data_IF_201822102674
#
_entry.id   IF_201822102674
#
_cell.length_a   1.000
_cell.length_b   1.000
_cell.length_c   1.000
_cell.angle_alpha   90.00
_cell.angle_beta   90.00
_cell.angle_gamma   90.00
#
_symmetry.space_group_name_H-M   'P 1'
#
loop_
_entity.id
_entity.type
_entity.pdbx_description
1 polymer ?
#
# COMPACT_ATOMS: atom_id res chain seq x y z
N UNK A 1 83.71 46.86 -19.34
CA UNK A 1 82.63 46.99 -19.60
C UNK A 1 81.86 45.73 -19.61
N UNK A 2 81.45 45.10 -18.19
CA UNK A 2 81.04 43.76 -17.69
C UNK A 2 79.39 44.40 -17.32
N UNK A 3 78.70 43.52 -18.24
CA UNK A 3 76.95 43.50 -18.37
C UNK A 3 76.67 42.74 -17.40
N UNK A 4 75.77 42.48 -16.36
CA UNK A 4 75.32 41.55 -15.74
C UNK A 4 74.07 41.32 -16.25
N UNK A 5 73.54 40.10 -16.39
CA UNK A 5 72.24 39.84 -17.18
C UNK A 5 71.58 39.02 -15.10
N UNK A 6 70.68 39.69 -15.04
CA UNK A 6 69.75 39.35 -13.76
C UNK A 6 68.49 38.26 -14.71
N UNK A 7 68.66 37.08 -14.00
CA UNK A 7 67.51 36.26 -14.32
C UNK A 7 66.94 36.37 -13.16
N UNK A 8 65.23 36.59 -13.85
CA UNK A 8 64.49 36.86 -12.79
C UNK A 8 63.33 35.53 -12.99
N UNK A 9 63.83 34.73 -12.25
CA UNK A 9 63.07 33.41 -11.80
C UNK A 9 61.83 33.53 -11.55
N UNK A 10 60.61 33.30 -12.25
CA UNK A 10 59.07 33.90 -11.77
C UNK A 10 58.49 32.34 -11.69
N UNK A 11 58.18 32.20 -10.76
CA UNK A 11 57.67 30.86 -10.01
C UNK A 11 56.30 31.14 -10.33
N UNK A 12 56.24 30.44 -11.20
CA UNK A 12 54.60 29.82 -11.65
C UNK A 12 53.71 29.01 -10.93
N UNK A 13 52.84 29.66 -9.98
CA UNK A 13 51.95 29.13 -9.19
C UNK A 13 50.90 28.32 -9.85
N UNK A 14 51.09 26.90 -9.98
CA UNK A 14 49.87 26.32 -10.54
C UNK A 14 48.97 26.36 -9.84
N UNK A 15 48.19 27.07 -9.32
CA UNK A 15 46.94 26.21 -8.21
C UNK A 15 45.52 25.70 -9.25
N UNK A 16 46.28 24.23 -9.18
CA UNK A 16 45.06 23.14 -9.08
C UNK A 16 43.97 23.38 -8.45
N UNK A 17 42.84 23.99 -9.23
CA UNK A 17 41.64 23.28 -9.41
C UNK A 17 41.63 22.37 -9.28
N UNK A 18 41.78 21.26 -7.97
CA UNK A 18 41.41 19.77 -7.65
C UNK A 18 39.39 20.10 -7.82
N UNK A 19 38.72 19.69 -9.06
CA UNK A 19 37.41 19.84 -9.12
C UNK A 19 37.38 18.11 -8.21
N UNK A 20 37.54 18.42 -6.78
CA UNK A 20 36.90 17.22 -5.85
C UNK A 20 35.72 17.08 -5.56
N UNK A 21 35.20 15.98 -6.11
CA UNK A 21 33.42 15.84 -6.01
C UNK A 21 33.63 15.49 -4.60
N UNK A 22 33.13 16.80 -3.91
CA UNK A 22 32.57 16.12 -2.51
C UNK A 22 32.08 15.68 -2.56
N UNK A 23 33.30 14.69 -1.53
CA UNK A 23 32.72 13.43 -0.77
C UNK A 23 32.16 13.32 0.28
N UNK A 24 30.78 12.99 0.21
CA UNK A 24 29.72 12.33 1.05
C UNK A 24 30.43 12.03 2.45
N UNK A 25 30.14 12.36 3.72
CA UNK A 25 30.91 12.52 4.66
C UNK A 25 29.58 12.16 5.90
N UNK A 26 29.92 10.86 6.92
CA UNK A 26 29.41 10.76 8.30
C UNK A 26 28.37 11.55 9.04
N UNK A 27 29.29 13.33 8.71
CA UNK A 27 28.57 14.08 9.33
C UNK A 27 27.74 14.86 8.60
N UNK A 28 27.73 14.57 7.15
CA UNK A 28 26.60 15.00 5.96
C UNK A 28 25.34 14.36 6.07
N UNK A 29 25.75 13.43 6.64
CA UNK A 29 24.59 11.98 6.47
C UNK A 29 23.74 12.44 8.09
N UNK A 30 24.45 12.88 9.19
CA UNK A 30 23.73 13.25 10.17
C UNK A 30 23.14 14.51 10.37
N UNK A 31 23.99 15.18 9.58
CA UNK A 31 23.01 16.63 9.25
C UNK A 31 21.73 16.85 8.64
N UNK A 32 21.92 15.34 7.31
CA UNK A 32 20.32 15.44 6.91
C UNK A 32 19.60 14.81 7.44
N UNK A 33 19.92 13.92 8.33
CA UNK A 33 18.70 12.97 9.06
C UNK A 33 18.45 13.87 10.09
N UNK A 34 19.00 15.14 10.54
CA UNK A 34 18.76 16.03 11.42
C UNK A 34 17.80 17.06 10.71
N UNK A 35 18.01 17.56 9.50
CA UNK A 35 16.93 18.31 9.01
C UNK A 35 15.34 17.65 8.42
N UNK A 36 15.88 16.12 8.16
CA UNK A 36 14.20 15.65 8.05
C UNK A 36 13.74 15.16 9.20
N UNK A 37 14.21 14.82 10.19
CA UNK A 37 13.56 14.78 11.46
C UNK A 37 13.02 16.36 11.94
N UNK A 38 13.45 17.13 12.09
CA UNK A 38 13.15 18.62 11.95
C UNK A 38 12.19 19.39 11.49
N UNK A 39 12.03 18.88 10.17
CA UNK A 39 11.25 19.25 8.94
C UNK A 39 10.10 18.34 9.16
N UNK A 40 10.13 17.19 9.12
CA UNK A 40 8.63 16.42 10.01
C UNK A 40 8.32 16.97 11.29
N UNK A 41 9.22 17.19 12.10
CA UNK A 41 7.89 18.04 13.36
C UNK A 41 7.39 19.33 13.18
N UNK A 42 7.95 20.05 12.19
CA UNK A 42 7.05 21.15 12.14
C UNK A 42 6.05 21.61 10.97
N UNK A 43 5.92 20.59 9.94
CA UNK A 43 5.05 20.36 8.47
C UNK A 43 4.07 19.31 8.82
N UNK A 44 5.03 18.29 9.55
CA UNK A 44 3.90 17.00 9.89
C UNK A 44 2.42 17.34 10.48
N UNK A 45 2.26 18.07 11.25
CA UNK A 45 0.98 18.44 11.69
C UNK A 45 0.20 19.14 10.72
N UNK A 46 0.76 19.87 10.07
CA UNK A 46 0.54 20.48 8.96
C UNK A 46 -0.93 20.22 7.67
N UNK A 47 0.94 18.62 7.36
CA UNK A 47 0.21 17.73 6.23
C UNK A 47 -1.03 16.73 6.86
N UNK A 48 -1.13 16.35 8.19
CA UNK A 48 -1.72 15.68 8.42
C UNK A 48 -3.15 16.54 8.71
N UNK A 49 -3.74 17.80 9.23
CA UNK A 49 -4.32 18.55 9.47
C UNK A 49 -4.74 18.53 8.16
N UNK A 50 -4.21 18.69 6.99
CA UNK A 50 -4.88 19.12 5.47
C UNK A 50 -5.62 17.66 5.10
N UNK A 51 -4.98 16.29 5.28
CA UNK A 51 -5.66 15.07 5.01
C UNK A 51 -7.00 15.15 5.86
N UNK A 52 -6.96 15.40 7.41
CA UNK A 52 -8.42 15.15 8.23
C UNK A 52 -9.04 15.95 7.52
N UNK A 53 -8.87 17.54 7.77
CA UNK A 53 -10.16 18.17 6.72
C UNK A 53 -10.36 17.39 5.54
N UNK A 54 -9.80 16.98 4.34
CA UNK A 54 -10.54 16.41 3.36
C UNK A 54 -11.20 14.86 3.78
N UNK A 55 -10.64 14.45 4.83
CA UNK A 55 -11.32 12.82 5.34
C UNK A 55 -12.67 13.49 5.85
N UNK A 56 -13.15 14.08 6.95
CA UNK A 56 -14.03 14.53 7.23
C UNK A 56 -15.20 15.84 6.64
N UNK A 57 -14.56 17.26 5.74
CA UNK A 57 -15.13 17.71 5.08
C UNK A 57 -14.79 17.46 3.45
N UNK A 58 -15.71 16.44 3.08
CA UNK A 58 -15.39 16.35 1.55
C UNK A 58 -15.86 17.01 0.46
N UNK A 59 -14.91 18.11 0.22
CA UNK A 59 -15.54 19.02 -0.74
C UNK A 59 -14.78 19.50 -1.93
N UNK A 60 -14.59 20.23 -2.83
CA UNK A 60 -13.88 20.76 -3.81
C UNK A 60 -13.20 21.26 -3.26
N UNK A 61 -12.41 21.74 -2.63
CA UNK A 61 -11.65 22.93 -1.68
C UNK A 61 -10.91 22.01 -0.71
N UNK A 62 -11.79 21.29 -0.34
CA UNK A 62 -10.54 20.54 0.57
C UNK A 62 -9.99 19.15 0.12
N UNK A 63 -10.42 18.74 -0.93
CA UNK A 63 -9.96 17.80 -2.37
C UNK A 63 -8.67 18.47 -2.61
N UNK A 64 -8.88 20.02 -3.35
CA UNK A 64 -7.65 20.46 -4.17
C UNK A 64 -6.72 20.99 -2.85
N UNK A 65 -6.83 21.23 -1.61
CA UNK A 65 -5.79 21.60 -0.59
C UNK A 65 -5.07 20.11 -0.28
N UNK A 66 -5.86 19.05 -0.13
CA UNK A 66 -5.30 17.61 0.16
C UNK A 66 -4.34 17.22 -1.30
N UNK A 67 -5.19 17.35 -2.39
CA UNK A 67 -4.01 16.92 -3.49
C UNK A 67 -2.64 17.69 -3.65
N UNK A 68 -2.54 19.08 -3.45
CA UNK A 68 -1.27 19.82 -3.38
C UNK A 68 -0.39 19.66 -2.58
N UNK A 69 -0.76 19.30 -1.44
CA UNK A 69 -0.06 18.60 -0.65
C UNK A 69 0.54 17.17 -0.34
N UNK A 70 -0.39 16.16 -1.08
CA UNK A 70 0.34 14.80 -1.44
C UNK A 70 1.04 14.89 -2.06
N UNK A 71 1.25 16.15 -3.47
CA UNK A 71 2.15 16.29 -4.20
C UNK A 71 3.09 16.86 -4.09
N UNK A 72 3.48 17.69 -3.07
CA UNK A 72 4.17 18.47 -2.37
C UNK A 72 5.05 17.66 -1.32
N UNK A 73 4.13 16.39 -0.63
CA UNK A 73 4.72 15.73 -0.10
C UNK A 73 5.61 14.37 -0.87
N UNK A 74 4.99 13.93 -2.09
CA UNK A 74 5.75 13.01 -2.71
C UNK A 74 6.78 13.63 -3.87
N UNK A 75 7.16 14.56 -4.01
CA UNK A 75 8.21 15.29 -4.42
C UNK A 75 9.43 15.71 -3.44
N UNK A 76 8.64 15.85 -2.58
CA UNK A 76 10.08 15.83 -0.96
C UNK A 76 10.58 14.73 -1.11
N UNK A 77 9.66 13.58 -0.56
CA UNK A 77 10.15 12.56 -0.02
C UNK A 77 10.87 11.73 -0.85
N UNK A 78 10.39 11.72 -2.31
CA UNK A 78 11.31 11.19 -3.64
C UNK A 78 13.35 11.99 -3.10
N UNK A 79 12.94 13.36 -3.34
CA UNK A 79 13.96 13.75 -3.04
C UNK A 79 15.05 13.60 -1.78
N UNK A 80 14.07 13.18 -1.16
CA UNK A 80 14.82 12.99 0.68
C UNK A 80 15.68 11.24 -0.12
N UNK A 81 14.65 10.24 -0.68
CA UNK A 81 15.12 9.16 -0.56
C UNK A 81 16.40 8.89 -1.72
N UNK A 82 16.40 9.93 -2.48
CA UNK A 82 17.62 10.16 -3.45
C UNK A 82 18.96 10.41 -2.44
N UNK A 83 18.54 11.40 -1.64
CA UNK A 83 19.40 12.38 -1.09
C UNK A 83 20.22 11.31 -0.11
N UNK A 84 19.65 9.98 0.76
CA UNK A 84 19.52 8.93 1.72
C UNK A 84 20.18 7.89 0.72
N UNK A 85 20.26 7.81 -0.44
CA UNK A 85 20.69 7.01 -1.31
C UNK A 85 22.53 7.23 -1.73
N UNK A 86 22.73 8.55 -1.64
CA UNK A 86 24.15 9.10 -1.29
C UNK A 86 25.42 8.65 -0.64
N UNK A 87 24.85 8.11 0.49
CA UNK A 87 25.17 7.93 1.81
C UNK A 87 25.38 6.40 2.14
N UNK A 88 24.83 5.59 0.72
CA UNK A 88 24.71 3.87 0.99
C UNK A 88 26.18 3.83 1.02
N UNK A 89 27.55 3.55 0.64
CA UNK A 89 28.97 3.21 0.53
C UNK A 89 29.42 3.86 2.22
N UNK A 90 28.49 4.80 2.89
CA UNK A 90 29.17 5.32 4.16
C UNK A 90 29.24 3.89 5.02
N UNK A 91 30.05 4.18 5.95
CA UNK A 91 30.52 3.53 7.08
C UNK A 91 29.19 4.26 8.28
N UNK A 92 28.23 3.70 8.71
CA UNK A 92 27.44 4.43 9.55
C UNK A 92 26.90 3.50 11.14
N UNK A 93 26.81 4.74 11.79
CA UNK A 93 26.16 3.51 12.99
C UNK A 93 24.85 3.19 12.54
N UNK A 94 24.54 1.54 13.05
CA UNK A 94 23.41 1.08 12.90
C UNK A 94 21.72 1.96 12.74
N UNK A 95 21.69 2.73 13.94
CA UNK A 95 20.57 3.70 14.23
C UNK A 95 20.60 4.36 12.90
N UNK A 96 21.53 5.31 12.20
CA UNK A 96 21.79 6.22 11.06
C UNK A 96 21.31 5.85 9.83
N UNK A 97 22.00 4.05 9.44
CA UNK A 97 21.93 2.98 8.49
C UNK A 97 20.19 3.21 8.40
N UNK A 98 19.71 2.73 9.47
CA UNK A 98 18.33 2.16 9.67
C UNK A 98 17.43 3.45 9.31
N UNK A 99 17.40 4.76 9.79
CA UNK A 99 16.70 5.83 9.25
C UNK A 99 17.08 6.27 7.88
N UNK A 100 18.22 6.19 7.16
CA UNK A 100 18.16 6.40 5.81
C UNK A 100 17.52 4.86 4.99
N UNK A 101 17.63 4.11 5.70
CA UNK A 101 16.79 2.99 4.90
C UNK A 101 15.65 3.22 5.06
N UNK A 102 14.76 3.46 5.69
CA UNK A 102 13.54 3.68 6.23
C UNK A 102 13.13 5.09 5.38
N UNK A 103 14.09 6.21 5.12
CA UNK A 103 13.57 7.33 4.26
C UNK A 103 13.66 6.92 2.45
N UNK A 104 14.37 5.85 2.03
CA UNK A 104 14.58 5.72 1.16
C UNK A 104 13.65 4.82 0.70
N UNK A 105 12.76 3.84 1.93
CA UNK A 105 12.55 2.35 1.23
C UNK A 105 10.54 3.09 1.75
N UNK A 106 10.50 4.31 1.78
CA UNK A 106 9.30 5.12 2.38
C UNK A 106 7.85 4.71 1.62
N UNK A 107 8.35 4.25 0.27
CA UNK A 107 7.44 4.56 -0.79
C UNK A 107 6.66 2.92 -1.55
N UNK A 108 5.27 3.01 -1.08
CA UNK A 108 4.62 1.73 -2.16
C UNK A 108 4.74 1.45 -3.55
N UNK A 109 4.76 2.87 -4.03
CA UNK A 109 4.76 2.85 -5.53
C UNK A 109 5.70 4.21 -5.71
N UNK A 110 7.08 3.95 -5.79
CA UNK A 110 8.09 5.46 -6.22
C UNK A 110 7.66 5.25 -7.85
N UNK A 111 7.63 7.09 -7.74
CA UNK A 111 7.49 7.55 -9.31
C UNK A 111 9.06 7.30 -9.89
N UNK A 112 9.06 6.88 -11.03
CA UNK A 112 10.46 7.24 -11.64
C UNK A 112 11.16 8.36 -12.27
N UNK A 113 12.07 8.15 -12.22
CA UNK A 113 12.76 9.83 -12.31
C UNK A 113 12.91 10.45 -13.78
N UNK A 114 12.32 9.62 -14.97
CA UNK A 114 11.33 10.10 -16.01
C UNK A 114 9.94 10.89 -15.64
N UNK A 115 9.70 11.91 -15.66
CA UNK A 115 8.81 12.67 -15.73
C UNK A 115 7.20 12.94 -16.16
N UNK A 116 7.94 11.99 -17.76
CA UNK A 116 6.31 11.57 -18.36
C UNK A 116 6.02 10.27 -18.00
N UNK A 117 7.11 9.18 -17.47
CA UNK A 117 6.76 8.28 -16.88
C UNK A 117 6.17 8.10 -15.55
N UNK A 118 6.81 9.34 -14.50
CA UNK A 118 5.87 9.87 -13.52
C UNK A 118 4.19 10.65 -13.23
N UNK A 119 4.16 10.90 -14.64
CA UNK A 119 3.19 11.78 -15.04
C UNK A 119 1.93 10.57 -15.39
N UNK A 120 2.88 9.27 -16.31
CA UNK A 120 1.67 8.10 -16.09
C UNK A 120 1.32 7.34 -15.08
N UNK A 121 2.27 7.08 -14.36
CA UNK A 121 1.77 6.04 -13.85
C UNK A 121 0.92 7.08 -12.12
N UNK A 122 1.15 8.34 -12.40
CA UNK A 122 -0.14 9.14 -11.44
C UNK A 122 -1.59 9.45 -11.71
N UNK A 123 -1.80 9.40 -13.05
CA UNK A 123 -2.97 9.29 -14.04
C UNK A 123 -3.16 8.14 -13.98
N UNK A 124 -2.44 6.66 -14.41
CA UNK A 124 -3.21 5.39 -14.34
C UNK A 124 -3.46 4.68 -12.61
N UNK A 125 -2.92 5.81 -11.56
CA UNK A 125 -3.18 5.43 -10.56
C UNK A 125 -4.67 5.78 -9.70
N UNK A 126 -4.85 6.88 -10.83
CA UNK A 126 -6.11 8.24 -10.41
C UNK A 126 -7.15 7.37 -11.29
N UNK A 127 -6.78 6.25 -12.21
CA UNK A 127 -7.89 6.35 -13.04
C UNK A 127 -8.23 5.01 -12.32
N UNK A 128 -7.70 3.84 -12.32
CA UNK A 128 -8.05 2.42 -11.21
C UNK A 128 -8.76 3.00 -9.73
N UNK A 129 -8.58 3.86 -9.48
CA UNK A 129 -9.25 4.03 -8.22
C UNK A 129 -10.61 4.89 -8.26
N UNK A 130 -10.91 5.49 -9.61
CA UNK A 130 -12.15 5.63 -10.02
C UNK A 130 -12.76 4.77 -10.55
N UNK A 131 -12.14 4.30 -11.33
CA UNK A 131 -12.65 2.93 -12.18
C UNK A 131 -13.61 1.72 -10.76
N UNK A 132 -12.08 1.69 -9.71
CA UNK A 132 -12.82 0.76 -9.13
C UNK A 132 -14.19 1.62 -7.91
N UNK A 133 -13.49 2.54 -7.73
CA UNK A 133 -14.49 3.29 -6.74
C UNK A 133 -16.31 3.85 -7.31
N UNK A 134 -16.02 3.78 -8.23
CA UNK A 134 -17.55 4.22 -9.01
C UNK A 134 -18.03 3.03 -10.04
N UNK A 135 -17.66 2.10 -9.84
CA UNK A 135 -17.70 0.52 -10.57
C UNK A 135 -19.21 0.26 -10.19
N UNK A 136 -19.59 -0.31 -11.36
CA UNK A 136 -21.03 -0.90 -11.48
C UNK A 136 -20.71 -2.05 -12.54
N UNK A 137 -21.99 -2.94 -12.14
CA UNK A 137 -21.97 -3.88 -13.31
C UNK A 137 -23.53 -3.92 -13.34
N UNK A 138 -24.25 -4.19 -14.73
CA UNK A 138 -25.66 -4.11 -14.95
C UNK A 138 -25.98 -5.80 -15.45
N UNK A 139 -26.62 -6.48 -15.44
CA UNK A 139 -27.05 -7.40 -15.98
C UNK A 139 -28.14 -7.11 -16.75
N UNK A 140 -28.77 -6.49 -16.98
CA UNK A 140 -29.77 -5.99 -17.68
C UNK A 140 -30.03 -4.67 -17.94
N UNK A 141 -30.55 -4.10 -19.04
CA UNK A 141 -31.03 -2.12 -18.18
C UNK A 141 -31.80 -2.11 -17.43
N UNK A 142 -31.24 -1.17 -16.43
CA UNK A 142 -32.31 -1.04 -15.03
C UNK A 142 -31.84 -1.84 -14.03
N UNK A 143 -31.05 -3.15 -14.06
CA UNK A 143 -30.69 -3.97 -13.08
C UNK A 143 -28.91 -3.93 -12.95
N UNK A 144 -28.62 -2.81 -12.54
CA UNK A 144 -27.22 -2.47 -12.23
C UNK A 144 -27.20 -2.25 -10.48
N UNK A 145 -25.99 -2.30 -10.48
CA UNK A 145 -25.69 -2.61 -8.90
C UNK A 145 -23.89 -2.23 -8.91
N UNK A 146 -23.88 -1.24 -7.77
CA UNK A 146 -22.43 -1.05 -7.16
C UNK A 146 -21.55 -1.79 -6.00
N UNK A 147 -20.89 -1.72 -5.99
CA UNK A 147 -20.01 -2.51 -4.83
C UNK A 147 -20.68 -2.48 -3.52
N UNK A 148 -21.50 -1.61 -2.85
CA UNK A 148 -22.50 -1.29 -1.80
C UNK A 148 -23.75 -2.69 -2.11
N UNK A 149 -24.09 -2.28 -3.28
CA UNK A 149 -25.25 -3.22 -3.40
C UNK A 149 -24.94 -4.55 -3.62
N UNK A 150 -23.79 -4.98 -4.37
CA UNK A 150 -23.70 -6.03 -4.03
C UNK A 150 -22.73 -6.87 -2.76
N UNK A 151 -22.30 -5.87 -1.89
CA UNK A 151 -22.14 -6.45 -0.81
C UNK A 151 -23.28 -7.09 0.23
N UNK A 152 -24.14 -5.76 0.50
CA UNK A 152 -25.12 -5.70 0.49
C UNK A 152 -26.16 -7.67 0.68
N UNK A 153 -26.05 -7.80 -1.01
CA UNK A 153 -26.45 -8.84 -0.95
C UNK A 153 -25.78 -10.40 -1.01
N UNK A 154 -23.88 -10.38 -0.61
CA UNK A 154 -23.63 -11.10 -0.12
C UNK A 154 -23.59 -11.10 1.24
N UNK A 155 -23.61 -10.06 2.05
CA UNK A 155 -23.49 -10.06 3.35
C UNK A 155 -25.24 -10.69 4.14
N UNK A 156 -26.35 -10.82 3.44
CA UNK A 156 -27.87 -10.64 3.74
C UNK A 156 -28.43 -11.96 3.11
N UNK A 157 -27.81 -12.23 1.88
CA UNK A 157 -28.44 -13.12 1.09
C UNK A 157 -28.34 -14.78 1.76
N UNK A 158 -28.79 -16.38 1.81
CA UNK A 158 -28.36 -17.12 1.45
C UNK A 158 -28.84 -17.79 0.51
N UNK A 159 -29.14 -17.64 -0.81
CA UNK A 159 -29.45 -17.93 -2.32
C UNK A 159 -28.41 -18.03 -2.94
N UNK A 160 -27.68 -19.30 -3.14
CA UNK A 160 -26.02 -19.43 -3.67
C UNK A 160 -25.72 -18.68 -4.81
N UNK A 161 -27.47 -18.37 -6.25
CA UNK A 161 -27.64 -18.11 -7.01
C UNK A 161 -26.89 -16.44 -7.21
N UNK A 162 -27.88 -16.12 -6.15
CA UNK A 162 -27.86 -14.51 -5.65
C UNK A 162 -26.53 -14.14 -5.74
N UNK A 163 -25.92 -15.06 -4.55
CA UNK A 163 -24.68 -14.76 -4.17
C UNK A 163 -23.79 -14.90 -4.89
N UNK A 164 -23.55 -15.59 -6.17
CA UNK A 164 -22.79 -16.42 -7.41
C UNK A 164 -23.20 -15.06 -8.61
N UNK A 165 -24.31 -14.33 -8.56
CA UNK A 165 -24.42 -13.57 -9.19
C UNK A 165 -23.66 -12.22 -9.06
N UNK A 166 -24.16 -11.90 -7.65
CA UNK A 166 -23.09 -10.65 -7.24
C UNK A 166 -21.57 -10.56 -7.32
N UNK A 167 -21.33 -11.99 -6.37
CA UNK A 167 -19.66 -12.17 -6.46
C UNK A 167 -19.26 -12.08 -8.12
N UNK A 168 -20.11 -13.04 -9.06
CA UNK A 168 -19.06 -12.61 -10.29
C UNK A 168 -19.41 -11.56 -10.97
N UNK A 169 -20.79 -10.56 -10.76
CA UNK A 169 -20.95 -9.10 -11.05
C UNK A 169 -20.37 -7.91 -10.73
N UNK A 170 -19.05 -8.47 -9.85
CA UNK A 170 -17.98 -7.57 -9.27
C UNK A 170 -17.06 -8.05 -9.87
N UNK A 171 -16.61 -9.07 -10.26
CA UNK A 171 -15.30 -9.16 -11.06
C UNK A 171 -15.19 -8.96 -12.33
N UNK A 172 -16.82 -8.37 -12.95
CA UNK A 172 -16.66 -8.00 -14.00
C UNK A 172 -15.87 -6.80 -14.07
N UNK A 173 -15.55 -5.56 -12.92
CA UNK A 173 -15.16 -3.94 -12.97
C UNK A 173 -13.77 -4.15 -12.84
N UNK A 174 -12.69 -5.83 -12.76
CA UNK A 174 -11.56 -5.96 -12.46
C UNK A 174 -10.79 -5.91 -14.02
N UNK A 175 -11.41 -6.71 -15.05
CA UNK A 175 -11.47 -7.29 -16.32
C UNK A 175 -10.80 -5.67 -17.27
N UNK A 176 -11.31 -4.96 -17.34
CA UNK A 176 -10.93 -3.56 -18.22
C UNK A 176 -9.59 -2.82 -17.07
N UNK A 177 -9.79 -2.86 -16.01
CA UNK A 177 -8.32 -2.41 -15.11
C UNK A 177 -7.24 -3.13 -14.86
N UNK A 178 -7.05 -4.10 -15.60
CA UNK A 178 -5.90 -5.30 -15.51
C UNK A 178 -4.76 -4.97 -16.35
N UNK A 179 -4.87 -4.42 -17.63
CA UNK A 179 -3.80 -3.65 -18.65
C UNK A 179 -3.11 -2.07 -17.94
N UNK A 180 -3.96 -1.49 -17.56
CA UNK A 180 -3.65 -0.53 -16.47
C UNK A 180 -2.80 -0.85 -15.35
N UNK A 181 -2.99 -1.33 -14.54
CA UNK A 181 -2.41 -2.31 -12.85
C UNK A 181 -1.40 -3.06 -13.45
N UNK A 182 -1.14 -3.35 -14.78
CA UNK A 182 0.20 -4.69 -15.25
C UNK A 182 1.36 -3.35 -16.05
N UNK A 183 0.58 -2.05 -16.43
CA UNK A 183 1.43 -0.98 -16.63
C UNK A 183 1.91 0.02 -15.34
N UNK A 184 0.97 0.24 -14.56
CA UNK A 184 1.29 0.66 -13.27
C UNK A 184 2.71 0.29 -12.75
N UNK A 185 2.40 -1.15 -12.52
CA UNK A 185 3.41 -2.13 -11.98
C UNK A 185 5.03 -2.25 -12.75
N UNK A 186 4.74 -2.10 -13.99
CA UNK A 186 5.80 -1.83 -15.05
C UNK A 186 6.63 -0.13 -14.63
N UNK A 187 6.01 0.48 -14.11
CA UNK A 187 6.42 1.86 -14.00
C UNK A 187 6.87 2.22 -12.72
N UNK A 188 5.95 1.51 -11.97
CA UNK A 188 6.88 1.17 -10.31
C UNK A 188 8.00 0.79 -10.23
N UNK A 189 8.31 -0.94 -11.25
CA UNK A 189 9.74 -1.02 -10.87
C UNK A 189 10.36 -0.61 -11.83
N UNK A 190 10.17 0.24 -12.35
CA UNK A 190 11.37 1.11 -12.94
C UNK A 190 11.48 2.49 -11.70
N UNK A 191 10.50 2.84 -11.03
CA UNK A 191 10.69 3.99 -10.13
C UNK A 191 11.43 3.32 -8.83
N UNK A 192 11.27 1.61 -8.71
CA UNK A 192 12.44 1.23 -7.38
C UNK A 192 14.06 1.15 -8.32
N UNK A 193 14.03 0.85 -9.22
CA UNK A 193 15.28 0.26 -9.74
C UNK A 193 15.94 2.03 -10.23
N UNK A 194 15.34 2.94 -9.98
CA UNK A 194 15.71 4.49 -9.62
C UNK A 194 16.45 4.77 -8.47
N UNK A 195 15.39 4.22 -7.27
CA UNK A 195 15.95 4.28 -6.26
C UNK A 195 17.03 2.98 -5.64
N UNK A 196 17.61 2.06 -6.61
CA UNK A 196 19.14 1.34 -6.23
C UNK A 196 18.25 -0.28 -6.05
N UNK A 197 16.84 -0.51 -6.47
CA UNK A 197 16.14 -1.86 -5.62
C UNK A 197 16.37 -2.45 -7.46
N UNK A 198 16.23 -4.01 -7.12
CA UNK A 198 15.79 -4.85 -8.48
C UNK A 198 14.37 -4.70 -9.18
N UNK A 199 13.59 -4.63 -8.40
CA UNK A 199 11.84 -3.61 -8.70
C UNK A 199 11.57 -3.28 -7.30
N UNK A 200 9.97 -3.57 -7.09
CA UNK A 200 8.97 -3.25 -5.92
C UNK A 200 9.06 -4.14 -5.39
N UNK A 201 9.14 -5.80 -6.02
CA UNK A 201 9.35 -6.66 -4.26
C UNK A 201 10.13 -6.60 -3.75
N UNK A 202 11.89 -6.01 -4.11
CA UNK A 202 12.94 -6.08 -3.51
C UNK A 202 12.67 -4.95 -2.57
N UNK A 203 12.42 -3.46 -2.87
CA UNK A 203 12.06 -2.61 -2.32
C UNK A 203 10.90 -2.67 -1.38
N UNK A 204 9.85 -3.58 -1.25
CA UNK A 204 9.03 -3.39 -0.56
C UNK A 204 9.12 -4.78 0.69
N UNK A 205 10.39 -5.73 0.51
CA UNK A 205 11.27 -6.60 1.19
C UNK A 205 11.88 -5.60 2.83
N UNK A 206 12.66 -4.99 1.68
CA UNK A 206 13.90 -3.69 2.49
C UNK A 206 12.91 -3.38 3.72
N UNK A 207 11.60 -3.10 3.57
CA UNK A 207 10.91 -2.86 4.96
C UNK A 207 11.03 -3.48 6.20
N UNK A 208 11.86 -4.86 5.54
CA UNK A 208 11.32 -5.42 6.73
C UNK A 208 13.26 -5.53 7.61
N UNK A 209 13.10 -5.67 8.70
CA UNK A 209 14.37 -6.07 9.61
C UNK A 209 15.46 -7.24 9.20
N UNK A 210 15.12 -7.94 7.89
CA UNK A 210 15.82 -8.92 7.30
C UNK A 210 15.61 -9.14 6.19
N UNK A 211 16.70 -10.17 5.45
CA UNK A 211 17.14 -10.43 3.89
C UNK A 211 15.69 -10.79 3.32
N UNK A 212 15.05 -10.39 2.12
CA UNK A 212 13.84 -11.25 1.60
C UNK A 212 13.73 -12.76 1.66
N UNK A 213 15.14 -13.66 1.24
CA UNK A 213 15.38 -14.60 1.48
C UNK A 213 14.62 -15.11 3.19
N UNK A 214 15.71 -14.75 4.13
CA UNK A 214 14.71 -14.88 5.66
C UNK A 214 13.52 -14.78 6.06
N UNK A 215 13.01 -14.06 5.27
CA UNK A 215 11.49 -13.33 5.57
C UNK A 215 10.65 -14.65 4.60
N UNK A 216 11.07 -14.36 3.99
CA UNK A 216 10.16 -15.76 2.81
C UNK A 216 10.65 -17.02 3.68
N UNK A 217 11.35 -17.57 4.19
CA UNK A 217 11.35 -18.82 4.78
C UNK A 217 10.51 -18.57 6.65
N UNK A 218 11.05 -17.58 6.72
CA UNK A 218 10.28 -16.86 8.22
C UNK A 218 8.42 -17.07 7.98
N UNK A 219 7.91 -16.92 6.64
CA UNK A 219 6.67 -17.58 6.15
C UNK A 219 5.95 -18.27 6.45
N UNK A 220 7.34 -19.02 4.93
CA UNK A 220 6.93 -20.79 5.05
C UNK A 220 6.28 -21.17 6.44
N UNK A 221 7.61 -21.08 7.48
CA UNK A 221 7.61 -21.64 8.28
C UNK A 221 6.37 -21.42 9.52
N UNK A 222 6.18 -20.33 9.22
CA UNK A 222 4.96 -20.00 10.24
C UNK A 222 2.94 -20.54 9.76
N UNK A 223 3.72 -20.63 8.10
CA UNK A 223 2.38 -20.92 7.67
C UNK A 223 2.70 -22.58 7.66
N UNK A 224 3.90 -23.18 7.79
CA UNK A 224 3.74 -25.15 7.86
C UNK A 224 3.41 -25.12 9.47
N UNK A 225 3.64 -24.27 10.42
CA UNK A 225 2.90 -23.95 11.74
C UNK A 225 1.29 -23.81 12.20
N UNK A 226 0.68 -23.04 11.45
CA UNK A 226 -0.50 -22.60 11.41
C UNK A 226 -1.61 -23.32 10.23
N UNK A 227 -1.02 -24.30 9.41
CA UNK A 227 -1.78 -25.07 8.70
C UNK A 227 -2.51 -26.10 8.98
N UNK A 228 -2.54 -26.95 10.25
CA UNK A 228 -3.09 -27.68 10.67
C UNK A 228 -4.21 -27.14 11.56
N UNK A 229 -4.53 -26.17 11.98
CA UNK A 229 -5.16 -25.01 12.56
C UNK A 229 -6.33 -24.65 11.33
N UNK A 230 -5.78 -24.54 10.43
CA UNK A 230 -6.37 -23.82 9.32
C UNK A 230 -7.33 -24.88 8.18
N UNK A 231 -5.95 -26.07 8.25
CA UNK A 231 -7.00 -26.87 7.59
C UNK A 231 -8.39 -27.86 8.60
N UNK A 232 -8.06 -27.87 9.58
CA UNK A 232 -9.37 -28.27 10.68
C UNK A 232 -10.35 -26.75 10.56
N UNK A 233 -9.95 -26.09 10.54
CA UNK A 233 -11.05 -24.19 10.01
C UNK A 233 -11.68 -24.66 9.16
N UNK A 234 -11.03 -24.95 7.77
CA UNK A 234 -11.86 -25.12 6.57
C UNK A 234 -12.58 -26.59 6.58
N UNK A 235 -12.14 -27.49 7.16
CA UNK A 235 -13.10 -28.81 6.72
C UNK A 235 -14.33 -28.85 7.66
N UNK A 236 -14.31 -28.01 8.62
CA UNK A 236 -15.60 -27.72 9.75
C UNK A 236 -16.50 -26.24 8.86
N UNK A 237 -15.56 -25.54 8.54
CA UNK A 237 -16.38 -24.44 7.85
C UNK A 237 -17.32 -25.30 6.25
N UNK A 238 -16.64 -26.24 5.64
CA UNK A 238 -17.25 -26.66 4.78
C UNK A 238 -18.19 -27.55 4.99
N UNK A 239 -17.59 -28.27 5.76
CA UNK A 239 -19.21 -28.97 6.40
C UNK A 239 -20.05 -28.47 6.90
N UNK A 240 -20.15 -27.49 7.26
CA UNK A 240 -21.44 -26.61 8.28
C UNK A 240 -22.43 -25.86 6.46
N UNK A 241 -20.81 -25.65 6.00
CA UNK A 241 -21.71 -24.77 4.21
C UNK A 241 -22.29 -26.06 3.41
N UNK A 242 -21.49 -26.95 3.63
CA UNK A 242 -22.37 -28.35 2.57
C UNK A 242 -23.59 -29.15 2.99
N UNK A 243 -23.62 -29.07 4.40
CA UNK A 243 -24.80 -29.32 5.46
C UNK A 243 -25.77 -28.12 5.31
N UNK A 244 -25.70 -26.86 4.34
CA UNK A 244 -26.51 -25.78 5.11
C UNK A 244 -27.00 -26.06 3.45
N UNK A 245 -26.18 -25.82 2.29
CA UNK A 245 -26.13 -25.14 0.73
C UNK A 245 -26.21 -26.58 -0.03
N UNK A 246 -26.07 -28.21 0.34
CA UNK A 246 -25.88 -29.15 -0.22
C UNK A 246 -24.57 -29.01 -1.16
N UNK A 247 -24.32 -30.62 -1.68
CA UNK A 247 -23.34 -30.84 -2.66
C UNK A 247 -23.22 -30.70 -3.77
N UNK A 248 -24.28 -29.71 -4.12
CA UNK A 248 -24.47 -29.11 -5.56
C UNK A 248 -23.79 -27.49 -5.45
N UNK A 249 -23.64 -27.07 -4.51
CA UNK A 249 -22.74 -25.39 -4.02
C UNK A 249 -21.82 -25.66 -3.66
N UNK A 250 -21.74 -26.55 -2.54
CA UNK A 250 -20.61 -27.06 -1.86
C UNK A 250 -20.10 -27.86 -1.74
N UNK A 251 -18.98 -28.70 -1.96
CA UNK A 251 -18.73 -30.35 -2.56
C UNK A 251 -17.63 -30.62 -0.92
N UNK A 252 -17.74 -31.73 -0.44
CA UNK A 252 -17.40 -32.44 0.62
C UNK A 252 -15.77 -32.31 0.23
N UNK A 253 -15.78 -32.05 -0.81
CA UNK A 253 -13.93 -32.34 -0.50
C UNK A 253 -13.45 -30.62 -1.69
N UNK A 254 -12.04 -30.43 -1.51
CA UNK A 254 -11.91 -29.88 -2.92
C UNK A 254 -11.82 -27.85 -1.78
N UNK A 255 -12.19 -27.04 -2.56
CA UNK A 255 -12.42 -25.57 -2.63
C UNK A 255 -14.00 -25.04 -1.84
N UNK A 256 -13.75 -24.39 -1.26
CA UNK A 256 -14.97 -23.68 -0.75
C UNK A 256 -15.39 -22.83 -2.03
N UNK A 257 -16.17 -22.55 -2.45
CA UNK A 257 -17.04 -21.49 -3.39
C UNK A 257 -16.75 -20.23 -2.54
N UNK A 258 -16.27 -19.71 -3.52
CA UNK A 258 -15.89 -17.92 -2.89
C UNK A 258 -16.78 -17.04 -2.71
N UNK A 259 -18.00 -17.41 -3.14
CA UNK A 259 -19.58 -16.63 -3.23
C UNK A 259 -20.31 -16.55 -2.18
N UNK A 260 -19.88 -18.22 -1.46
CA UNK A 260 -20.45 -18.67 -0.26
C UNK A 260 -19.57 -17.98 1.22
N UNK A 261 -18.48 -18.09 0.60
CA UNK A 261 -17.23 -18.21 2.33
C UNK A 261 -17.09 -16.47 2.31
N UNK A 262 -18.46 -15.96 3.20
CA UNK A 262 -17.82 -14.64 3.88
C UNK A 262 -18.32 -13.39 3.22
N UNK A 263 -17.55 -12.67 2.64
CA UNK A 263 -17.42 -11.15 2.52
C UNK A 263 -17.26 -11.32 1.17
N UNK A 264 -17.19 -10.12 0.50
CA UNK A 264 -16.80 -9.85 -1.29
C UNK A 264 -15.80 -10.42 -1.43
N UNK A 265 -14.49 -10.45 -1.12
CA UNK A 265 -13.35 -11.17 -1.38
C UNK A 265 -13.27 -12.46 -0.08
N UNK A 266 -13.78 -12.94 0.00
CA UNK A 266 -13.95 -14.43 1.06
C UNK A 266 -12.74 -13.87 2.33
N UNK A 267 -12.30 -12.95 2.75
CA UNK A 267 -11.59 -12.79 3.64
C UNK A 267 -11.80 -12.69 4.88
N UNK A 268 -13.47 -12.36 5.53
CA UNK A 268 -13.91 -12.11 6.34
C UNK A 268 -14.90 -13.15 6.30
N UNK A 269 -15.32 -13.57 7.13
CA UNK A 269 -16.16 -14.66 7.80
C UNK A 269 -17.37 -14.65 8.54
N UNK A 270 -17.57 -13.17 9.05
CA UNK A 270 -18.45 -13.03 9.86
C UNK A 270 -20.09 -12.93 9.50
N UNK A 271 -20.15 -12.57 7.78
CA UNK A 271 -21.86 -12.63 7.79
C UNK A 271 -22.28 -14.18 7.89
N UNK A 272 -21.39 -15.49 7.55
CA UNK A 272 -21.66 -16.61 8.00
C UNK A 272 -21.27 -17.38 8.48
N UNK A 273 -20.92 -16.27 10.41
CA UNK A 273 -21.05 -17.18 11.46
C UNK A 273 -21.76 -17.99 12.56
N UNK A 274 -23.45 -17.20 11.61
CA UNK A 274 -24.81 -18.17 11.62
C UNK A 274 -24.59 -19.13 11.37
N UNK A 275 -23.95 -20.02 10.52
CA UNK A 275 -23.93 -21.02 9.39
C UNK A 275 -23.04 -21.88 10.50
N UNK A 276 -21.11 -21.52 10.49
CA UNK A 276 -20.64 -22.05 10.55
C UNK A 276 -20.25 -22.24 12.11
N UNK A 277 -21.26 -21.47 12.81
CA UNK A 277 -21.21 -21.76 14.21
C UNK A 277 -22.74 -22.04 15.45
N UNK A 278 -22.93 -23.36 15.01
CA UNK A 278 -24.20 -23.20 15.64
C UNK A 278 -23.88 -23.75 16.57
N UNK A 279 -24.24 -22.47 17.83
CA UNK A 279 -23.49 -22.88 19.09
C UNK A 279 -25.11 -23.43 19.54
N UNK A 280 -25.66 -24.05 20.50
CA UNK A 280 -27.05 -24.44 21.45
C UNK A 280 -26.31 -22.70 22.43
N UNK A 281 -26.64 -21.72 22.01
CA UNK A 281 -26.50 -20.53 23.08
C UNK A 281 -27.24 -20.30 23.81
N UNK A 282 -26.98 -20.45 25.03
CA UNK A 282 -27.87 -20.14 26.27
C UNK A 282 -27.97 -18.47 26.10
N UNK A 283 -27.69 -17.73 25.41
CA UNK A 283 -27.62 -16.42 25.33
C UNK A 283 -27.72 -15.57 23.81
N UNK A 284 -28.55 -14.98 24.15
CA UNK A 284 -29.36 -14.15 22.80
C UNK A 284 -27.75 -13.11 22.36
N UNK A 285 -27.38 -13.27 21.19
CA UNK A 285 -26.31 -12.33 21.17
C UNK A 285 -26.30 -11.05 20.98
N UNK A 286 -25.37 -10.08 21.90
CA UNK A 286 -26.02 -8.72 21.81
C UNK A 286 -25.56 -8.16 21.04
N UNK A 287 -26.67 -7.19 20.19
CA UNK A 287 -26.76 -6.98 19.10
C UNK A 287 -26.47 -5.69 19.38
N UNK A 288 -25.20 -4.48 19.20
CA UNK A 288 -24.86 -3.82 19.88
C UNK A 288 -25.71 -2.16 19.16
N UNK A 289 -25.79 -2.68 17.88
CA UNK A 289 -26.26 -1.06 17.02
C UNK A 289 -27.74 -1.15 17.44
N UNK A 290 -28.58 -2.47 17.72
CA UNK A 290 -30.26 -2.61 18.62
C UNK A 290 -29.72 -2.03 19.63
N UNK A 291 -29.06 -2.09 20.77
CA UNK A 291 -28.81 -1.41 21.73
C UNK A 291 -28.38 -0.15 21.96
N UNK A 292 -27.76 0.36 20.74
CA UNK A 292 -27.34 2.21 20.42
C UNK A 292 -29.29 2.54 19.98
N UNK A 293 -29.55 2.09 19.23
CA UNK A 293 -30.68 2.23 18.36
C UNK A 293 -31.63 2.61 19.64
N UNK A 294 -31.96 1.59 20.19
CA UNK A 294 -32.91 1.48 21.54
C UNK A 294 -33.02 2.54 22.54
N UNK A 295 -31.45 3.13 22.86
CA UNK A 295 -31.20 3.72 23.21
C UNK A 295 -31.38 5.55 23.19
N UNK A 296 -31.82 5.40 21.68
CA UNK A 296 -32.04 6.45 20.89
C UNK A 296 -30.25 7.24 20.76
N UNK A 297 -29.29 6.61 20.81
CA UNK A 297 -27.70 6.88 20.50
C UNK A 297 -27.31 7.17 18.81
N UNK A 298 -28.29 7.61 18.12
CA UNK A 298 -27.79 7.76 17.22
C UNK A 298 -26.89 8.58 16.65
N UNK A 299 -26.04 8.60 16.15
CA UNK A 299 -24.71 9.71 15.29
C UNK A 299 -24.40 10.77 16.50
N UNK A 300 -23.12 10.30 16.85
CA UNK A 300 -22.18 11.39 17.67
C UNK A 300 -21.92 12.59 16.34
N UNK A 301 -22.52 13.29 16.29
CA UNK A 301 -22.46 14.67 15.73
C UNK A 301 -20.93 15.63 16.35
#
# INVERSE_FOLDING_TARGET
MSKYLTITLSLLLILSCSNGADTVTEQDAKDFLAEVEEKAKTEGPVYSSAFWIQSNFITYDSQKVAADFSKRGTLEALEQARTASSFDDLELDPSDRRALNIIKNGFVMPPPLDDDLAGEMASIMTELESMYGSGSHCFAEGDCYDLEAFENIIDNSRNPDELLKAWSGWREIGKPMKAKYLRMVDIGNQGAQDLGFDGLSDLWFSQYDMPASEFSETVDRVYEDLKPLYEALQCHVRAELNDFYGDEVVENEGSIPAHVLGNMWAQSWANIYDIAYQEESTGKPINITKVIEDKGLTEIE
#
